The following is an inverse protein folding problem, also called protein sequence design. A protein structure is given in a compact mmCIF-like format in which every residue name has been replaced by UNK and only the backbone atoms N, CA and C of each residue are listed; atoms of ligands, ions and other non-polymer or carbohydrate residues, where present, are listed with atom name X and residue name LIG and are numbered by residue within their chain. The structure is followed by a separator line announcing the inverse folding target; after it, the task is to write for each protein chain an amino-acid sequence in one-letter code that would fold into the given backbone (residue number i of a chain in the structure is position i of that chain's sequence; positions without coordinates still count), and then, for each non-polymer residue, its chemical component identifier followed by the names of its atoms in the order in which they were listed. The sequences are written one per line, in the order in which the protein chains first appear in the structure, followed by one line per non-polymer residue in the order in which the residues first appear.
data_IF_401440419626
#
_entry.id   IF_401440419626
#
_cell.length_a   1.000
_cell.length_b   1.000
_cell.length_c   1.000
_cell.angle_alpha   90.00
_cell.angle_beta   90.00
_cell.angle_gamma   90.00
#
_symmetry.space_group_name_H-M   'P 1'
#
loop_
_entity.id
_entity.type
_entity.pdbx_description
1 polymer ?
#
# COMPACT_ATOMS: atom_id res chain seq x y z
N UNK A 1 6.35 -17.00 7.96
CA UNK A 1 5.03 -16.07 7.93
C UNK A 1 4.99 -15.08 6.74
N UNK A 2 4.23 -14.58 6.30
CA UNK A 2 4.13 -13.95 4.98
C UNK A 2 5.17 -12.52 5.47
N UNK A 3 5.50 -11.69 6.69
CA UNK A 3 6.36 -10.77 6.64
C UNK A 3 7.42 -11.15 6.97
N UNK A 4 7.54 -12.10 7.01
CA UNK A 4 9.20 -12.54 7.23
C UNK A 4 9.81 -12.48 5.98
N UNK A 5 8.66 -12.97 4.52
CA UNK A 5 9.68 -12.91 3.40
C UNK A 5 9.52 -12.09 2.94
N UNK A 6 8.66 -10.90 3.39
CA UNK A 6 8.62 -9.85 2.78
C UNK A 6 10.03 -9.26 3.18
N UNK A 7 9.88 -8.76 4.51
CA UNK A 7 11.37 -8.31 5.29
C UNK A 7 12.98 -9.01 4.68
N UNK A 8 12.61 -10.25 4.17
CA UNK A 8 13.96 -11.42 3.88
C UNK A 8 14.63 -11.38 2.14
N UNK A 9 13.45 -10.79 1.89
CA UNK A 9 12.98 -10.51 -0.12
C UNK A 9 12.85 -9.24 -0.43
N UNK A 10 12.32 -8.53 -0.40
CA UNK A 10 11.75 -7.12 -1.34
C UNK A 10 11.53 -6.04 -0.44
N UNK A 11 12.36 -5.88 0.90
CA UNK A 11 12.83 -4.87 1.72
C UNK A 11 14.04 -3.89 1.12
N UNK A 12 13.60 -2.91 0.61
CA UNK A 12 14.63 -1.77 0.29
C UNK A 12 14.91 -0.86 0.94
N UNK A 13 16.06 -1.02 1.53
CA UNK A 13 17.54 -0.30 2.37
C UNK A 13 17.42 1.03 2.07
N UNK A 14 16.88 2.11 2.19
CA UNK A 14 17.12 3.62 2.16
C UNK A 14 16.89 4.03 3.13
N UNK A 15 17.69 5.48 3.64
CA UNK A 15 17.25 6.33 4.85
C UNK A 15 16.20 7.46 4.38
N UNK A 16 16.12 7.81 2.89
CA UNK A 16 15.04 8.12 2.52
C UNK A 16 14.30 7.04 1.26
N UNK A 17 13.27 6.75 1.73
CA UNK A 17 12.35 5.43 1.41
C UNK A 17 11.80 5.39 0.11
N UNK A 18 12.00 5.78 -0.95
CA UNK A 18 12.43 5.90 -1.94
C UNK A 18 12.13 4.86 -3.31
N UNK A 19 11.27 4.69 -4.10
CA UNK A 19 11.02 4.07 -5.34
C UNK A 19 11.41 5.15 -6.50
N UNK A 20 11.92 4.34 -7.02
CA UNK A 20 12.14 5.31 -8.99
C UNK A 20 12.09 4.15 -9.72
N UNK A 21 11.04 3.77 -10.35
CA UNK A 21 10.72 2.73 -11.19
C UNK A 21 11.35 3.53 -12.90
N UNK A 22 11.53 2.08 -13.59
CA UNK A 22 12.07 2.65 -15.14
C UNK A 22 11.06 3.23 -15.63
N UNK A 23 9.61 3.37 -15.76
CA UNK A 23 8.96 4.25 -16.06
C UNK A 23 7.73 4.06 -15.19
N UNK A 24 7.45 5.60 -15.22
CA UNK A 24 6.12 5.62 -14.53
C UNK A 24 6.36 6.74 -13.47
N UNK A 25 5.62 7.00 -12.64
CA UNK A 25 5.91 8.10 -11.26
C UNK A 25 6.65 7.83 -9.93
N UNK A 26 7.74 8.57 -9.80
CA UNK A 26 8.74 8.21 -8.38
C UNK A 26 7.62 8.47 -7.32
N UNK A 27 7.93 6.97 -6.71
CA UNK A 27 7.07 6.91 -4.99
C UNK A 27 8.16 7.65 -3.84
N UNK A 28 8.29 8.54 -2.95
CA UNK A 28 8.71 8.89 -2.11
C UNK A 28 8.29 8.95 -0.85
N UNK A 29 8.97 8.93 0.38
CA UNK A 29 8.57 9.07 1.87
C UNK A 29 9.51 10.19 2.36
N UNK A 30 9.12 11.28 2.70
CA UNK A 30 9.71 11.88 3.51
C UNK A 30 9.45 11.86 5.04
N UNK A 31 10.19 10.93 5.72
CA UNK A 31 9.65 10.13 6.78
C UNK A 31 9.85 11.52 8.14
N UNK A 32 8.83 11.32 8.71
CA UNK A 32 8.85 12.40 10.11
C UNK A 32 9.63 11.57 11.40
N UNK A 33 9.79 12.09 12.33
CA UNK A 33 9.90 11.43 13.55
C UNK A 33 8.52 10.81 14.17
N UNK A 34 9.13 9.64 14.82
CA UNK A 34 8.27 8.50 14.96
C UNK A 34 7.26 7.82 13.83
N UNK A 35 7.96 8.03 12.58
CA UNK A 35 6.89 7.33 11.77
C UNK A 35 7.96 6.13 11.09
N UNK A 36 7.65 5.19 10.72
CA UNK A 36 8.52 3.87 10.44
C UNK A 36 7.68 3.14 9.07
N UNK A 37 8.61 3.33 7.94
CA UNK A 37 7.78 2.84 6.59
C UNK A 37 9.11 2.18 6.47
N UNK A 38 8.55 1.13 5.25
CA UNK A 38 9.43 -0.01 4.79
C UNK A 38 9.29 -0.10 3.75
N UNK A 39 9.44 -0.44 2.48
CA UNK A 39 9.02 -0.76 0.90
C UNK A 39 9.59 -2.00 0.72
N UNK A 40 8.48 -2.82 0.27
CA UNK A 40 8.98 -4.02 -0.63
C UNK A 40 8.41 -3.98 -2.10
N UNK A 41 9.68 -4.19 -3.27
CA UNK A 41 9.71 -4.13 -4.39
C UNK A 41 9.00 -5.49 -4.64
N UNK A 42 8.03 -5.57 -5.18
CA UNK A 42 7.29 -6.96 -5.49
C UNK A 42 6.88 -6.55 -7.05
N UNK A 43 7.41 -5.91 -7.90
CA UNK A 43 6.81 -5.67 -9.30
C UNK A 43 7.24 -6.96 -10.17
N UNK A 44 7.35 -6.58 -11.63
CA UNK A 44 7.62 -7.19 -12.37
C UNK A 44 8.71 -7.24 -13.40
N UNK A 45 9.65 -6.52 -12.77
CA UNK A 45 10.86 -6.12 -13.69
C UNK A 45 11.42 -6.35 -12.45
N UNK A 46 12.16 -5.70 -11.46
CA UNK A 46 12.96 -6.14 -10.40
C UNK A 46 12.68 -7.45 -9.61
N UNK A 47 11.95 -8.32 -9.20
CA UNK A 47 11.75 -9.04 -8.11
C UNK A 47 11.15 -10.60 -9.21
N UNK A 48 11.21 -11.19 -10.17
CA UNK A 48 10.59 -11.89 -11.05
C UNK A 48 10.83 -13.46 -10.31
N UNK A 49 11.97 -13.53 -9.63
CA UNK A 49 11.88 -14.86 -8.76
C UNK A 49 11.85 -15.13 -7.08
N UNK A 50 11.53 -13.68 -6.53
CA UNK A 50 11.42 -13.50 -5.29
C UNK A 50 10.29 -14.87 -4.58
N UNK A 51 10.89 -15.20 -3.70
CA UNK A 51 9.76 -15.94 -2.68
C UNK A 51 8.86 -15.76 -2.04
N UNK A 52 8.83 -14.39 -1.91
CA UNK A 52 7.65 -13.61 -2.42
C UNK A 52 6.32 -14.25 -3.30
N UNK A 53 6.84 -13.66 -4.31
CA UNK A 53 5.92 -13.80 -5.54
C UNK A 53 5.63 -15.65 -5.90
N UNK A 54 6.64 -16.39 -5.34
CA UNK A 54 6.09 -17.78 -5.66
C UNK A 54 5.49 -18.65 -4.19
N UNK A 55 5.54 -17.49 -2.99
CA UNK A 55 4.74 -18.04 -1.86
C UNK A 55 3.55 -16.90 -1.93
N UNK A 56 3.19 -16.30 -2.73
CA UNK A 56 2.25 -15.57 -2.95
C UNK A 56 1.22 -16.49 -4.67
N UNK A 57 2.10 -17.05 -5.01
CA UNK A 57 1.72 -16.88 -6.18
C UNK A 57 1.51 -16.15 -7.45
N UNK A 58 2.28 -15.44 -7.17
CA UNK A 58 1.80 -14.63 -7.91
C UNK A 58 3.50 -14.88 -9.32
N UNK A 59 3.90 -15.95 -9.83
CA UNK A 59 4.79 -16.41 -10.71
C UNK A 59 4.11 -16.17 -12.05
N UNK A 60 3.06 -15.82 -12.75
CA UNK A 60 2.55 -16.14 -13.84
C UNK A 60 3.28 -15.17 -14.72
N UNK A 61 3.44 -15.83 -16.13
CA UNK A 61 3.88 -14.52 -16.61
C UNK A 61 2.49 -13.82 -17.26
N UNK A 62 2.96 -12.55 -17.36
CA UNK A 62 1.31 -11.72 -17.64
C UNK A 62 0.78 -11.26 -16.27
N UNK A 63 1.46 -11.81 -15.17
CA UNK A 63 -0.04 -11.50 -14.00
C UNK A 63 0.56 -9.75 -13.62
N UNK A 64 -0.50 -9.50 -13.48
CA UNK A 64 -0.80 -7.60 -13.48
C UNK A 64 -0.69 -8.05 -11.97
N UNK A 65 0.61 -7.22 -11.11
CA UNK A 65 0.43 -7.62 -9.92
C UNK A 65 1.04 -5.93 -9.76
N UNK A 66 1.37 -4.87 -9.07
CA UNK A 66 1.72 -3.62 -8.63
C UNK A 66 2.73 -3.68 -8.41
N UNK A 67 3.87 -2.47 -8.04
CA UNK A 67 5.10 -2.09 -8.20
C UNK A 67 5.33 -2.25 -6.61
N UNK A 68 5.00 -1.64 -5.70
CA UNK A 68 4.93 -1.88 -4.35
C UNK A 68 3.86 -2.18 -3.40
N UNK A 69 4.56 -2.67 -2.54
CA UNK A 69 3.85 -2.95 -0.68
C UNK A 69 4.39 -1.91 -0.29
N UNK A 70 3.98 -1.01 0.71
CA UNK A 70 4.16 -0.14 1.62
C UNK A 70 3.66 -0.67 3.13
N UNK A 71 4.96 -0.96 4.17
CA UNK A 71 4.60 -0.96 5.54
C UNK A 71 4.87 0.10 6.40
N UNK A 72 3.68 0.78 6.87
CA UNK A 72 3.76 1.98 7.45
C UNK A 72 3.16 2.21 9.09
N UNK A 73 3.97 2.51 9.85
CA UNK A 73 2.69 3.05 11.28
C UNK A 73 3.42 3.98 12.16
N UNK A 74 2.55 4.75 12.72
CA UNK A 74 3.10 5.87 13.64
C UNK A 74 3.67 5.31 15.16
N UNK A 75 4.58 5.82 15.69
CA UNK A 75 4.88 5.33 16.85
C UNK A 75 4.17 6.73 17.45
N UNK A 76 3.25 6.19 19.08
CA UNK A 76 3.21 7.28 19.66
C UNK A 76 3.21 6.76 20.79
N UNK A 77 3.81 7.56 21.91
CA UNK A 77 4.18 7.34 23.51
C UNK A 77 3.21 6.81 24.18
N UNK A 78 1.86 7.26 24.29
CA UNK A 78 0.56 6.87 24.99
C UNK A 78 0.48 5.44 24.61
N UNK A 79 0.49 4.45 23.63
CA UNK A 79 0.31 3.20 24.02
C UNK A 79 1.34 1.78 23.25
N UNK A 80 0.83 0.94 23.57
CA UNK A 80 1.80 -0.20 23.32
C UNK A 80 1.74 -0.18 21.82
N UNK A 81 3.17 0.07 21.19
CA UNK A 81 3.08 -0.04 19.50
C UNK A 81 2.37 -1.62 18.82
N UNK A 82 2.16 -2.24 19.78
CA UNK A 82 1.99 -4.09 19.16
C UNK A 82 0.11 -3.32 19.33
N UNK A 83 -0.36 -2.66 19.99
CA UNK A 83 -1.63 -2.47 19.71
C UNK A 83 -2.14 -0.92 18.91
N UNK A 84 -1.24 -0.47 18.17
CA UNK A 84 -1.78 0.38 17.12
C UNK A 84 -2.05 0.02 15.83
N UNK A 85 -3.09 0.39 15.22
CA UNK A 85 -3.07 -0.60 13.89
C UNK A 85 -2.11 -0.01 12.80
N UNK A 86 -1.43 -1.04 11.76
CA UNK A 86 -0.90 -1.21 10.88
C UNK A 86 -1.25 -0.88 9.50
N UNK A 87 -0.37 -0.01 8.81
CA UNK A 87 -1.23 0.02 7.16
C UNK A 87 0.03 -0.87 6.44
N UNK A 88 -1.29 -1.56 5.58
CA UNK A 88 -0.40 -1.63 4.32
C UNK A 88 -0.96 -1.19 3.50
N UNK A 89 -0.28 -0.56 2.86
CA UNK A 89 -0.46 0.18 1.62
C UNK A 89 -0.19 -0.87 0.38
N UNK A 90 -0.49 -0.97 -0.74
CA UNK A 90 -0.56 -1.29 -1.92
C UNK A 90 -0.38 0.24 -2.84
N UNK A 91 0.37 0.27 -3.70
CA UNK A 91 1.03 1.16 -4.62
C UNK A 91 1.63 0.86 -5.79
N UNK A 92 1.08 1.55 -6.96
CA UNK A 92 1.20 1.48 -8.25
C UNK A 92 1.85 2.89 -8.71
N UNK A 93 2.86 2.42 -9.10
CA UNK A 93 3.69 3.71 -10.09
C UNK A 93 2.87 3.85 -11.76
N UNK A 94 1.86 4.24 -11.90
CA UNK A 94 1.84 4.43 -14.01
C UNK A 94 2.21 5.90 -14.41
N UNK A 95 2.35 6.08 -15.53
CA UNK A 95 2.06 7.00 -16.12
C UNK A 95 0.57 7.28 -16.44
N UNK A 96 0.12 7.05 -17.45
CA UNK A 96 -1.14 7.21 -17.91
C UNK A 96 -2.17 6.21 -17.63
N UNK A 97 -2.47 4.65 -17.87
CA UNK A 97 -3.19 3.97 -17.69
C UNK A 97 -3.73 3.47 -16.06
N UNK A 98 -4.52 4.12 -15.80
CA UNK A 98 -4.90 3.81 -14.61
C UNK A 98 -5.60 2.90 -14.39
N UNK A 99 -7.24 2.43 -15.39
CA UNK A 99 -7.10 0.98 -15.41
C UNK A 99 -6.35 -0.22 -15.00
N UNK A 100 -5.28 0.00 -15.87
CA UNK A 100 -4.27 -1.28 -15.66
C UNK A 100 -3.79 -1.17 -14.13
N UNK A 101 -3.59 0.08 -13.62
CA UNK A 101 -3.27 0.16 -12.06
C UNK A 101 -4.21 -0.53 -10.96
N UNK A 102 -5.65 -0.51 -11.18
CA UNK A 102 -6.51 -0.71 -10.77
C UNK A 102 -6.42 -2.29 -10.38
N UNK A 103 -6.33 -2.76 -11.85
CA UNK A 103 -6.19 -3.84 -11.81
C UNK A 103 -5.08 -4.86 -11.15
N UNK A 104 -3.87 -3.72 -11.45
CA UNK A 104 -2.64 -4.54 -10.65
C UNK A 104 -3.16 -4.45 -8.87
N UNK A 105 -3.14 -3.46 -8.47
CA UNK A 105 -3.53 -3.44 -7.02
C UNK A 105 -4.91 -4.34 -6.54
N UNK A 106 -6.07 -4.72 -7.43
CA UNK A 106 -6.92 -5.74 -6.82
C UNK A 106 -6.42 -7.13 -7.19
N UNK A 107 -5.82 -7.04 -8.20
CA UNK A 107 -5.08 -8.63 -8.19
C UNK A 107 -4.07 -9.40 -6.77
N UNK A 108 -2.85 -8.14 -6.68
CA UNK A 108 -2.36 -8.19 -5.69
C UNK A 108 -2.84 -8.29 -4.31
N UNK A 109 -3.92 -7.73 -4.24
CA UNK A 109 -4.59 -7.61 -2.47
C UNK A 109 -5.38 -8.75 -2.38
N UNK A 110 -6.16 -9.54 -3.67
CA UNK A 110 -6.51 -10.65 -3.45
C UNK A 110 -5.44 -11.94 -3.20
N UNK A 111 -4.33 -12.20 -4.26
CA UNK A 111 -3.12 -12.74 -3.85
C UNK A 111 -2.78 -12.76 -2.39
N UNK A 112 -2.60 -11.57 -1.72
CA UNK A 112 -2.43 -11.53 -0.62
C UNK A 112 -2.84 -11.11 0.71
N UNK A 113 -3.96 -11.19 0.64
CA UNK A 113 -5.11 -10.90 1.50
C UNK A 113 -5.30 -11.99 2.62
N UNK A 114 -5.84 -12.94 1.83
CA UNK A 114 -6.16 -14.31 2.33
C UNK A 114 -4.93 -15.33 3.49
N UNK A 115 -3.79 -14.77 3.03
CA UNK A 115 -2.65 -15.08 3.71
C UNK A 115 -1.98 -13.86 4.94
N UNK A 116 -2.72 -13.00 4.85
CA UNK A 116 -2.70 -11.57 6.31
C UNK A 116 -3.41 -11.95 6.89
N UNK A 117 -5.03 -12.46 7.10
CA UNK A 117 -6.02 -13.08 7.71
C UNK A 117 -5.36 -14.02 8.53
N UNK A 118 -5.18 -13.16 10.09
CA UNK A 118 -4.69 -13.80 10.89
C UNK A 118 -5.82 -15.26 11.60
N UNK A 119 -5.70 -16.34 11.70
CA UNK A 119 -6.63 -16.85 12.22
C UNK A 119 -6.89 -17.17 13.65
N UNK A 120 -5.51 -16.49 14.33
CA UNK A 120 -5.00 -16.61 15.70
C UNK A 120 -5.17 -15.48 16.37
N UNK A 121 -5.32 -14.13 16.01
CA UNK A 121 -5.79 -12.69 16.20
C UNK A 121 -3.84 -12.09 16.83
N UNK A 122 -2.87 -12.82 16.65
CA UNK A 122 -1.36 -12.48 17.17
C UNK A 122 -1.03 -10.72 16.50
N UNK A 123 -1.64 -10.80 14.94
CA UNK A 123 -1.47 -9.70 14.21
C UNK A 123 -2.50 -8.30 14.78
N UNK A 124 -1.51 -7.35 14.97
CA UNK A 124 -2.84 -5.75 15.29
C UNK A 124 -3.49 -5.96 13.82
N UNK A 125 -4.83 -5.28 13.81
CA UNK A 125 -5.67 -4.66 12.80
C UNK A 125 -4.76 -4.14 11.96
N UNK A 126 -4.72 -5.19 10.97
CA UNK A 126 -3.97 -4.06 8.99
C UNK A 126 -5.14 -3.57 8.78
N UNK A 127 -4.82 -2.28 8.46
CA UNK A 127 -5.27 -1.48 7.77
C UNK A 127 -5.09 -1.57 5.92
N UNK A 128 -5.69 -1.72 4.95
CA UNK A 128 -5.39 -2.00 3.52
C UNK A 128 -5.31 -0.59 3.33
N UNK A 129 -4.42 -0.20 2.17
CA UNK A 129 -4.61 1.06 1.62
C UNK A 129 -4.44 1.00 0.02
N UNK A 130 -4.64 2.02 -0.52
CA UNK A 130 -4.45 1.87 -2.03
C UNK A 130 -3.76 2.93 -2.74
N UNK A 131 -2.73 3.28 -3.17
CA UNK A 131 -2.18 4.15 -3.77
C UNK A 131 -2.00 4.35 -5.22
N UNK A 132 -2.40 5.43 -6.52
CA UNK A 132 -1.42 5.47 -7.36
C UNK A 132 -0.83 6.93 -7.82
N UNK A 133 0.58 6.64 -7.80
CA UNK A 133 1.16 7.80 -7.98
C UNK A 133 1.23 7.71 -9.81
N UNK A 134 0.70 9.45 -10.69
CA UNK A 134 0.39 9.77 -11.54
C UNK A 134 1.32 10.33 -12.19
N UNK A 135 1.73 10.12 -13.29
CA UNK A 135 2.95 11.63 -14.04
C UNK A 135 1.64 12.51 -14.11
N UNK A 136 0.56 12.29 -14.05
CA UNK A 136 -0.48 13.19 -15.11
C UNK A 136 -1.68 13.07 -15.27
N UNK A 137 -2.76 14.14 -15.08
CA UNK A 137 -3.89 13.05 -15.73
C UNK A 137 -3.94 14.43 -16.83
N UNK A 138 -4.68 13.61 -18.03
CA UNK A 138 -4.92 14.69 -19.23
C UNK A 138 -5.71 15.56 -19.32
N UNK A 139 -6.31 16.52 -19.81
CA UNK A 139 -7.28 17.29 -20.12
C UNK A 139 -8.19 16.69 -20.04
N UNK A 140 -9.15 17.17 -18.61
CA UNK A 140 -10.33 16.14 -17.84
C UNK A 140 -10.24 15.95 -16.51
N UNK A 141 -9.30 16.54 -15.33
CA UNK A 141 -8.61 15.61 -14.34
C UNK A 141 -9.54 15.81 -13.45
N UNK A 142 -10.45 16.57 -12.64
CA UNK A 142 -11.26 16.03 -11.84
C UNK A 142 -12.56 15.05 -11.89
N UNK A 143 -13.11 14.79 -12.88
CA UNK A 143 -14.05 13.93 -13.00
C UNK A 143 -13.24 12.29 -13.18
N UNK A 144 -12.29 12.41 -13.40
CA UNK A 144 -11.76 11.17 -13.97
C UNK A 144 -11.02 10.74 -13.13
N UNK A 145 -10.46 11.42 -11.73
CA UNK A 145 -10.19 11.00 -10.28
C UNK A 145 -10.90 11.10 -9.35
N UNK A 146 -12.25 11.74 -9.26
CA UNK A 146 -13.40 11.05 -8.54
C UNK A 146 -13.73 9.41 -8.75
N UNK A 147 -13.81 9.20 -10.14
CA UNK A 147 -14.67 7.99 -10.60
C UNK A 147 -13.45 6.95 -10.72
N UNK A 148 -12.18 7.22 -10.71
CA UNK A 148 -10.89 6.42 -10.11
C UNK A 148 -11.23 6.02 -8.79
N UNK A 149 -10.97 6.99 -7.73
CA UNK A 149 -11.32 7.03 -6.08
C UNK A 149 -12.44 6.10 -6.00
N UNK A 150 -13.85 6.08 -6.84
CA UNK A 150 -14.68 5.37 -6.54
C UNK A 150 -14.77 3.61 -7.13
N UNK A 151 -13.36 3.39 -8.06
CA UNK A 151 -13.56 2.43 -8.86
C UNK A 151 -12.51 1.77 -8.18
N UNK A 152 -11.35 2.05 -6.81
CA UNK A 152 -10.62 2.02 -5.91
C UNK A 152 -11.24 1.73 -5.21
N UNK A 153 -12.17 2.41 -4.30
CA UNK A 153 -13.02 2.50 -2.77
C UNK A 153 -13.94 0.99 -3.45
N UNK A 154 -13.85 0.45 -4.38
CA UNK A 154 -14.87 -0.62 -4.65
C UNK A 154 -14.47 -1.95 -4.62
N UNK A 155 -12.82 -1.75 -3.74
CA UNK A 155 -12.03 -3.27 -3.95
C UNK A 155 -12.36 -3.59 -2.47
N UNK A 156 -13.41 -4.72 -2.35
CA UNK A 156 -13.45 -5.12 -1.03
C UNK A 156 -12.18 -5.25 0.11
N UNK A 157 -12.26 -4.52 1.47
CA UNK A 157 -11.37 -4.56 2.43
C UNK A 157 -10.29 -3.86 2.34
N UNK A 158 -9.78 -2.81 1.34
CA UNK A 158 -9.37 -1.76 0.80
C UNK A 158 -10.27 -0.54 1.65
N UNK A 159 -9.41 -0.22 2.40
CA UNK A 159 -10.57 0.86 3.55
C UNK A 159 -10.37 2.79 2.87
N UNK A 160 -8.74 2.89 2.30
CA UNK A 160 -8.53 4.17 1.97
C UNK A 160 -8.02 3.72 0.99
N UNK A 161 -8.13 4.87 -0.40
CA UNK A 161 -7.76 5.15 -1.44
C UNK A 161 -7.43 6.42 -2.07
N UNK A 162 -6.67 6.25 -2.71
CA UNK A 162 -5.91 7.67 -4.02
C UNK A 162 -5.26 7.61 -5.11
N UNK A 163 -5.33 8.56 -5.81
CA UNK A 163 -4.64 8.93 -7.16
C UNK A 163 -4.33 10.33 -7.42
N UNK A 164 -2.82 10.47 -7.16
CA UNK A 164 -2.52 11.42 -7.13
C UNK A 164 -1.01 11.73 -7.94
N UNK A 165 -0.51 13.22 -8.72
CA UNK A 165 0.49 13.39 -8.62
C UNK A 165 1.82 13.94 -7.87
N UNK A 166 0.93 13.64 -7.07
CA UNK A 166 2.12 13.90 -5.56
C UNK A 166 2.91 12.44 -5.29
N UNK A 167 4.00 12.83 -5.23
CA UNK A 167 5.40 11.78 -5.31
C UNK A 167 5.87 11.29 -3.70
N UNK A 168 5.51 12.19 -3.05
CA UNK A 168 5.23 12.22 -1.23
C UNK A 168 4.08 11.34 -0.85
N UNK A 169 4.21 10.28 -1.14
CA UNK A 169 3.23 9.34 -0.27
C UNK A 169 2.53 9.61 0.89
N UNK A 170 3.71 9.95 1.90
CA UNK A 170 3.46 10.24 3.13
C UNK A 170 2.03 11.31 3.97
N UNK A 171 2.20 12.31 2.88
CA UNK A 171 0.44 13.06 3.32
C UNK A 171 -0.90 11.91 3.35
N UNK A 172 -0.82 10.85 2.29
CA UNK A 172 -1.98 10.48 1.92
C UNK A 172 -1.69 8.98 3.05
N UNK A 173 -0.48 8.43 4.12
CA UNK A 173 -0.62 7.64 4.31
C UNK A 173 -0.97 8.15 6.22
N UNK A 174 -0.40 9.37 6.57
CA UNK A 174 -0.77 10.28 7.78
C UNK A 174 -2.35 10.41 7.79
N UNK A 175 -2.42 10.95 6.93
CA UNK A 175 -3.72 11.21 6.48
C UNK A 175 -4.80 9.89 6.79
N UNK A 176 -4.42 8.90 6.46
CA UNK A 176 -5.43 7.19 6.72
C UNK A 176 -5.24 7.12 7.96
N UNK A 177 -4.04 7.17 8.48
CA UNK A 177 -3.37 6.64 10.21
C UNK A 177 -4.35 8.34 10.86
N UNK A 178 -4.42 9.04 10.85
CA UNK A 178 -5.08 10.19 11.60
C UNK A 178 -7.03 9.74 11.56
N UNK A 179 -7.35 9.66 10.56
CA UNK A 179 -8.74 9.15 10.13
C UNK A 179 -8.92 7.45 10.94
N UNK A 180 -8.09 6.63 11.26
CA UNK A 180 -8.09 5.33 12.19
C UNK A 180 -8.29 5.69 13.50
N UNK A 181 -7.23 6.71 13.77
CA UNK A 181 -7.38 7.36 15.85
C UNK A 181 -8.76 8.16 15.19
N UNK A 182 -9.21 9.22 14.38
CA UNK A 182 -10.43 9.33 14.92
C UNK A 182 -11.79 8.11 15.03
N UNK A 183 -11.25 7.36 14.28
CA UNK A 183 -12.39 6.19 13.95
C UNK A 183 -12.40 5.44 15.80
N UNK A 184 -11.32 5.29 15.91
CA UNK A 184 -11.00 4.45 16.99
C UNK A 184 -11.67 5.44 18.90
N UNK A 185 -11.45 6.62 18.37
CA UNK A 185 -11.78 7.27 19.25
C UNK A 185 -13.49 7.59 19.41
N UNK A 186 -13.97 7.51 18.23
CA UNK A 186 -15.35 7.58 18.11
C UNK A 186 -15.87 6.43 18.86
N UNK A 187 -15.45 5.33 17.93
CA UNK A 187 -16.26 3.70 18.56
C UNK A 187 -15.82 2.83 19.44
N UNK A 188 -14.23 3.31 19.95
CA UNK A 188 -14.00 2.15 21.09
C UNK A 188 -13.02 1.13 20.27
N UNK A 189 -13.07 1.22 19.34
CA UNK A 189 -12.18 -0.20 18.04
C UNK A 189 -12.08 0.37 16.90
N UNK A 190 -10.95 -0.06 16.00
CA UNK A 190 -11.23 -0.11 14.77
C UNK A 190 -12.39 -1.17 13.74
N UNK A 191 -12.82 -0.44 13.13
CA UNK A 191 -13.51 -1.09 12.08
C UNK A 191 -12.63 -1.28 11.04
N UNK A 192 -12.40 -2.64 10.87
CA UNK A 192 -12.22 -3.47 9.51
C UNK A 192 -13.34 -4.27 8.87
N UNK A 193 -13.34 -3.40 7.53
CA UNK A 193 -14.56 -3.96 6.57
C UNK A 193 -13.91 -4.71 5.65
#
# INVERSE_FOLDING_TARGET
MPFNLLVTTCACHSQNVRYEPRDGAHITINTKENEHVIFFEIDEQSNKTSLFRKHFSMLGEGQKICDLLIYYYLESSACDVRKEPKIICLAESKGSSLDDAIEQIENTFNHIKAKFSDPKGYTNPIVWCAYIATSGFGSGQNLRRKEYRKKLGKISGIKYSSASTEQDIGNFLRHCYSRLESEKEATGKILLT
#
